data_IF_499876372504
#
_entry.id   IF_499876372504
#
_cell.length_a   1.000
_cell.length_b   1.000
_cell.length_c   1.000
_cell.angle_alpha   90.00
_cell.angle_beta   90.00
_cell.angle_gamma   90.00
#
_symmetry.space_group_name_H-M   'P 1'
#
loop_
_entity.id
_entity.type
_entity.pdbx_description
1 polymer ?
#
# COMPACT_ATOMS: atom_id res chain seq x y z
N UNK A 1 -10.78 -26.90 -45.91
CA UNK A 1 -9.34 -26.10 -45.76
C UNK A 1 -10.75 -25.71 -44.48
N UNK A 2 -10.43 -25.93 -43.37
CA UNK A 2 -11.18 -25.82 -42.03
C UNK A 2 -9.83 -25.52 -41.13
N UNK A 3 -9.39 -24.53 -40.65
CA UNK A 3 -8.25 -24.25 -39.80
C UNK A 3 -9.14 -23.80 -38.49
N UNK A 4 -9.73 -25.18 -37.67
CA UNK A 4 -10.01 -24.82 -36.52
C UNK A 4 -8.81 -23.73 -35.78
N UNK A 5 -9.06 -22.11 -35.38
CA UNK A 5 -8.64 -22.08 -34.44
C UNK A 5 -9.00 -22.44 -33.35
N UNK A 6 -8.33 -23.05 -32.57
CA UNK A 6 -7.87 -23.38 -31.06
C UNK A 6 -7.96 -22.21 -30.61
N UNK A 7 -8.92 -21.95 -29.77
CA UNK A 7 -9.32 -20.59 -28.56
C UNK A 7 -8.31 -20.92 -27.52
N UNK A 8 -7.27 -20.78 -27.69
CA UNK A 8 -6.65 -20.65 -26.40
C UNK A 8 -6.84 -19.45 -25.42
N UNK A 9 -8.14 -20.08 -24.38
CA UNK A 9 -7.86 -18.44 -23.49
C UNK A 9 -6.52 -18.86 -22.80
N UNK A 10 -5.99 -18.31 -22.81
CA UNK A 10 -4.53 -17.44 -22.28
C UNK A 10 -5.22 -17.47 -20.88
N UNK A 11 -4.66 -18.31 -20.05
CA UNK A 11 -5.02 -18.17 -18.66
C UNK A 11 -4.59 -17.30 -17.68
N UNK A 12 -5.73 -16.52 -16.96
CA UNK A 12 -4.79 -15.55 -16.16
C UNK A 12 -3.65 -16.25 -14.93
N UNK A 13 -3.03 -15.62 -14.99
CA UNK A 13 -1.22 -16.07 -14.28
C UNK A 13 -1.32 -15.87 -12.63
N UNK A 14 -1.73 -16.25 -11.43
CA UNK A 14 -1.76 -15.92 -10.43
C UNK A 14 -0.59 -15.77 -9.83
N UNK A 15 -0.12 -14.54 -9.70
CA UNK A 15 1.49 -13.81 -8.97
C UNK A 15 1.54 -14.25 -7.76
N UNK A 16 0.57 -13.69 -7.03
CA UNK A 16 0.66 -13.79 -5.61
C UNK A 16 -1.44 -13.37 -5.16
N UNK A 17 -1.12 -14.14 -3.57
CA UNK A 17 -2.38 -13.99 -2.92
C UNK A 17 -2.58 -13.94 -1.36
N UNK A 18 -3.52 -13.34 -0.93
CA UNK A 18 -3.23 -12.99 0.24
C UNK A 18 -4.61 -13.48 1.00
N UNK A 19 -4.78 -13.87 2.40
CA UNK A 19 -6.29 -14.60 2.88
C UNK A 19 -5.99 -14.07 4.48
N UNK A 20 -6.95 -13.30 4.87
CA UNK A 20 -7.46 -13.03 6.17
C UNK A 20 -8.76 -13.72 6.53
N UNK A 21 -9.33 -13.69 7.98
CA UNK A 21 -10.33 -14.24 8.01
C UNK A 21 -11.65 -14.09 7.12
N UNK A 22 -12.23 -13.04 6.74
CA UNK A 22 -12.77 -12.52 6.11
C UNK A 22 -12.63 -12.73 4.65
N UNK A 23 -11.92 -12.50 3.63
CA UNK A 23 -11.47 -11.86 2.39
C UNK A 23 -10.18 -12.84 1.90
N UNK A 24 -10.42 -13.13 0.33
CA UNK A 24 -9.27 -13.95 0.14
C UNK A 24 -8.79 -12.56 -1.54
N UNK A 25 -7.43 -12.24 -1.70
CA UNK A 25 -7.21 -11.49 -2.40
C UNK A 25 -6.48 -12.08 -3.48
N UNK A 26 -6.20 -12.29 -4.84
CA UNK A 26 -6.13 -12.43 -5.58
C UNK A 26 -4.99 -11.89 -6.26
N UNK A 27 -3.82 -11.66 -6.91
CA UNK A 27 -3.39 -10.56 -7.73
C UNK A 27 -2.98 -11.55 -8.96
N UNK A 28 -3.24 -10.88 -10.59
CA UNK A 28 -2.82 -11.84 -11.53
C UNK A 28 -2.40 -11.12 -12.71
N UNK A 29 -1.27 -11.42 -13.83
CA UNK A 29 -1.08 -11.35 -14.54
C UNK A 29 -1.90 -11.27 -15.77
N UNK A 30 -2.33 -10.12 -16.75
CA UNK A 30 -3.31 -10.54 -17.85
C UNK A 30 -2.64 -10.44 -18.66
N UNK A 31 -2.47 -11.72 -19.39
CA UNK A 31 -1.54 -12.27 -20.31
C UNK A 31 -1.62 -11.35 -21.72
N UNK A 32 -0.87 -11.06 -22.75
CA UNK A 32 -0.95 -10.35 -24.12
C UNK A 32 -1.52 -8.80 -23.90
N UNK A 33 -1.30 -8.31 -23.04
CA UNK A 33 -1.01 -6.60 -23.06
C UNK A 33 0.13 -5.94 -22.87
N UNK A 34 0.70 -5.41 -23.42
CA UNK A 34 1.98 -4.88 -23.68
C UNK A 34 1.96 -3.55 -22.66
N UNK A 35 0.57 -3.27 -21.71
CA UNK A 35 0.99 -2.65 -20.54
C UNK A 35 1.14 -3.32 -18.98
N UNK A 36 1.42 -2.41 -17.83
CA UNK A 36 2.29 -3.11 -16.98
C UNK A 36 0.49 -2.98 -16.21
N UNK A 37 -0.26 -3.72 -16.15
CA UNK A 37 -1.45 -3.75 -16.01
C UNK A 37 -1.61 -5.50 -15.40
N UNK A 38 -2.25 -5.35 -13.94
CA UNK A 38 -2.63 -6.26 -13.07
C UNK A 38 -3.96 -6.28 -12.66
N UNK A 39 -4.64 -7.54 -12.51
CA UNK A 39 -5.97 -7.68 -11.83
C UNK A 39 -5.78 -7.95 -10.90
N UNK A 40 -6.48 -7.51 -9.47
CA UNK A 40 -7.08 -7.48 -7.94
C UNK A 40 -7.93 -7.94 -7.95
N UNK A 41 -8.23 -9.42 -7.85
CA UNK A 41 -9.66 -9.41 -7.03
C UNK A 41 -9.70 -9.71 -5.76
N UNK A 42 -10.34 -8.96 -4.92
CA UNK A 42 -11.06 -9.46 -3.47
C UNK A 42 -12.03 -10.08 -3.33
N UNK A 43 -12.30 -10.78 -2.92
CA UNK A 43 -13.50 -11.83 -2.58
C UNK A 43 -13.90 -12.20 -1.26
N UNK A 44 -15.05 -11.74 -0.86
CA UNK A 44 -15.04 -11.95 0.86
C UNK A 44 -15.72 -13.37 1.02
N UNK A 45 -14.80 -14.62 1.74
CA UNK A 45 -15.48 -15.77 1.91
C UNK A 45 -16.95 -16.09 2.11
N UNK A 46 -17.82 -15.31 2.08
CA UNK A 46 -19.15 -15.83 2.12
C UNK A 46 -19.96 -15.35 0.76
N UNK A 47 -18.61 -14.98 -0.38
CA UNK A 47 -19.12 -14.78 -1.87
C UNK A 47 -20.33 -13.67 -2.30
N UNK A 48 -20.66 -13.07 -0.48
CA UNK A 48 -21.20 -11.67 -1.02
C UNK A 48 -20.54 -10.18 -2.10
N UNK A 49 -19.31 -10.47 -1.40
CA UNK A 49 -18.28 -9.20 -1.80
C UNK A 49 -17.17 -10.18 -3.04
N UNK A 50 -17.47 -9.78 -4.27
CA UNK A 50 -16.40 -9.62 -5.31
C UNK A 50 -15.93 -8.01 -5.91
N UNK A 51 -14.70 -8.01 -5.63
CA UNK A 51 -14.38 -6.48 -5.96
C UNK A 51 -13.38 -7.04 -6.82
N UNK A 52 -13.38 -6.09 -8.63
CA UNK A 52 -12.22 -6.69 -9.39
C UNK A 52 -11.90 -5.33 -9.99
N UNK A 53 -10.08 -4.36 -9.52
CA UNK A 53 -9.97 -3.53 -10.03
C UNK A 53 -8.57 -4.00 -10.83
N UNK A 54 -8.54 -3.04 -11.44
CA UNK A 54 -7.26 -2.85 -12.92
C UNK A 54 -6.48 -2.25 -12.28
N UNK A 55 -4.79 -2.22 -11.86
CA UNK A 55 -3.74 -2.06 -11.56
C UNK A 55 -2.52 -1.59 -12.37
N UNK A 56 -1.96 -0.04 -12.81
CA UNK A 56 -1.43 0.10 -13.67
C UNK A 56 -0.04 -0.13 -12.65
N UNK A 57 0.64 -1.36 -12.67
CA UNK A 57 1.94 -1.73 -11.46
C UNK A 57 3.05 -2.17 -12.02
N UNK A 58 4.29 -2.37 -12.03
CA UNK A 58 5.25 -3.71 -13.08
C UNK A 58 5.08 -5.32 -12.45
N UNK A 59 4.52 -5.92 -12.87
CA UNK A 59 3.88 -7.53 -13.18
C UNK A 59 5.29 -8.03 -11.83
N UNK A 60 6.45 -8.16 -12.63
CA UNK A 60 7.14 -8.84 -12.34
C UNK A 60 7.98 -8.13 -10.47
N UNK A 61 7.54 -7.12 -10.39
CA UNK A 61 7.88 -6.59 -9.14
C UNK A 61 7.00 -6.02 -7.99
N UNK A 62 5.60 -6.35 -8.09
CA UNK A 62 4.54 -6.38 -7.46
C UNK A 62 4.63 -7.67 -6.57
N UNK A 63 3.87 -7.30 -5.50
CA UNK A 63 3.22 -8.18 -4.47
C UNK A 63 2.44 -7.77 -3.32
N UNK A 64 1.62 -8.66 -2.75
CA UNK A 64 0.90 -8.41 -1.76
C UNK A 64 1.26 -8.22 -0.56
N UNK A 65 1.47 -6.93 -0.14
CA UNK A 65 2.52 -6.69 0.82
C UNK A 65 1.52 -7.18 2.39
N UNK A 66 0.14 -7.01 2.12
CA UNK A 66 -0.66 -7.24 3.79
C UNK A 66 -2.61 -7.43 2.91
N UNK A 67 -3.05 -7.79 3.87
CA UNK A 67 -4.68 -7.33 3.54
C UNK A 67 -5.76 -7.90 4.46
N UNK A 68 -6.59 -7.15 4.95
CA UNK A 68 -7.33 -7.02 5.87
C UNK A 68 -8.59 -6.82 5.59
N UNK A 69 -9.70 -6.83 6.76
CA UNK A 69 -10.98 -5.99 6.39
C UNK A 69 -11.38 -4.87 6.06
N UNK A 70 -10.12 -4.05 6.03
CA UNK A 70 -10.06 -2.76 5.05
C UNK A 70 -9.73 -2.29 3.96
N UNK A 71 -8.58 -3.30 3.90
CA UNK A 71 -8.04 -2.92 2.23
C UNK A 71 -6.77 -4.20 1.69
N UNK A 72 -6.79 -4.23 0.73
CA UNK A 72 -5.50 -5.28 0.22
C UNK A 72 -4.43 -4.11 -0.23
N UNK A 73 -2.92 -4.41 -0.29
CA UNK A 73 -2.44 -3.46 -0.22
C UNK A 73 -1.46 -3.84 -1.13
N UNK A 74 -1.01 -3.82 -2.66
CA UNK A 74 0.18 -3.85 -3.32
C UNK A 74 1.23 -2.95 -3.60
N UNK A 75 2.32 -3.61 -3.12
CA UNK A 75 3.52 -2.92 -3.08
C UNK A 75 4.52 -2.98 -4.27
N UNK A 76 4.69 -2.08 -4.86
CA UNK A 76 6.03 -1.94 -6.13
C UNK A 76 7.06 -1.12 -6.02
N UNK A 77 8.12 -1.58 -7.02
CA UNK A 77 9.60 -0.35 -7.08
C UNK A 77 9.28 0.73 -7.88
N UNK A 78 8.84 2.10 -7.27
CA UNK A 78 9.13 3.00 -8.69
C UNK A 78 9.92 3.57 -9.19
N UNK A 79 11.63 2.59 -9.17
CA UNK A 79 12.85 3.01 -9.59
C UNK A 79 13.73 3.29 -8.20
N UNK A 80 15.05 3.53 -8.33
CA UNK A 80 15.81 3.44 -7.07
C UNK A 80 15.13 2.90 -6.19
N UNK A 81 15.08 3.99 -4.95
CA UNK A 81 14.94 3.39 -3.52
C UNK A 81 13.35 3.86 -3.22
N UNK A 82 12.64 3.85 -4.24
CA UNK A 82 11.63 4.65 -4.35
C UNK A 82 10.50 3.26 -4.50
N UNK A 83 9.94 2.90 -3.55
CA UNK A 83 8.67 1.96 -3.72
C UNK A 83 7.22 2.70 -3.34
N UNK A 84 6.16 2.24 -4.01
CA UNK A 84 4.57 3.00 -3.41
C UNK A 84 4.09 1.80 -3.65
N UNK A 85 2.72 1.85 -2.74
CA UNK A 85 1.66 1.39 -2.29
C UNK A 85 0.66 1.89 -2.98
N UNK A 86 -0.73 1.02 -3.68
CA UNK A 86 -1.83 1.12 -3.68
C UNK A 86 -3.08 0.08 -2.71
N UNK A 87 -3.74 0.80 -2.27
CA UNK A 87 -4.70 0.69 -1.45
C UNK A 87 -6.12 0.74 -2.13
N UNK A 88 -6.48 -0.65 -2.77
CA UNK A 88 -7.48 -1.26 -2.45
C UNK A 88 -8.50 -1.65 -1.76
N UNK A 89 -9.51 -0.71 -1.09
CA UNK A 89 -10.23 -1.14 -0.15
C UNK A 89 -11.14 -2.11 -0.54
N UNK A 90 -11.79 -2.35 0.76
CA UNK A 90 -12.81 -3.57 0.27
C UNK A 90 -14.50 -2.80 0.55
N UNK A 91 -14.63 -1.79 0.78
CA UNK A 91 -15.63 -0.72 0.08
C UNK A 91 -15.53 -0.38 -1.06
N UNK A 92 -16.54 -0.73 -2.04
CA UNK A 92 -16.82 -0.69 -3.76
C UNK A 92 -17.01 0.95 -3.92
N UNK A 93 -17.26 1.90 -2.84
CA UNK A 93 -17.63 2.88 -2.68
C UNK A 93 -16.68 4.17 -2.47
N UNK A 94 -15.85 2.98 -2.23
CA UNK A 94 -14.34 3.87 -2.08
C UNK A 94 -13.46 4.24 -3.11
N UNK A 95 -12.53 5.30 -3.36
CA UNK A 95 -11.51 5.01 -4.62
C UNK A 95 -10.35 4.58 -4.07
N UNK A 96 -9.72 3.62 -4.46
CA UNK A 96 -8.29 3.17 -4.30
C UNK A 96 -7.37 4.35 -4.00
N UNK A 97 -6.03 4.17 -3.12
CA UNK A 97 -5.72 5.09 -3.01
C UNK A 97 -3.67 4.71 -3.18
N UNK A 98 -3.21 5.86 -3.43
CA UNK A 98 -1.55 5.63 -3.84
C UNK A 98 -0.56 6.48 -3.00
N UNK A 99 0.44 5.91 -2.31
CA UNK A 99 1.21 6.52 -1.73
C UNK A 99 2.33 6.23 -1.77
N UNK A 100 3.40 6.67 -2.11
CA UNK A 100 4.67 6.66 -2.34
C UNK A 100 6.00 6.84 -0.46
N UNK A 101 6.59 5.82 -0.71
CA UNK A 101 7.13 6.33 0.49
C UNK A 101 6.53 5.81 1.83
N UNK A 102 5.14 4.76 1.69
CA UNK A 102 4.13 4.51 2.56
C UNK A 102 4.72 3.95 3.83
N UNK A 103 4.63 4.44 4.88
CA UNK A 103 4.88 3.10 5.83
C UNK A 103 4.05 2.77 6.89
N UNK A 104 3.07 1.76 7.02
CA UNK A 104 2.13 1.46 8.14
C UNK A 104 2.74 1.11 9.13
N UNK A 105 1.91 1.56 10.12
CA UNK A 105 2.28 1.79 11.56
C UNK A 105 1.97 0.24 12.04
N UNK A 106 3.24 -0.59 12.68
CA UNK A 106 3.21 -1.86 13.19
C UNK A 106 2.33 -2.74 13.85
N UNK A 107 1.18 -1.62 14.47
CA UNK A 107 0.34 -2.45 15.62
C UNK A 107 -1.02 -1.84 15.21
N UNK A 108 -1.24 -1.13 14.19
CA UNK A 108 -2.31 -0.35 13.52
C UNK A 108 -2.61 -0.23 12.04
N UNK A 109 -3.24 -1.64 11.73
CA UNK A 109 -3.49 -1.28 9.98
C UNK A 109 -4.19 0.40 9.50
N UNK A 110 -4.64 1.24 10.23
CA UNK A 110 -5.34 2.17 10.07
C UNK A 110 -4.43 2.94 9.81
N UNK A 111 -3.23 3.33 10.40
CA UNK A 111 -1.97 4.67 10.05
C UNK A 111 -1.15 4.23 9.22
N UNK A 112 -0.93 4.76 7.84
CA UNK A 112 0.40 4.95 7.60
C UNK A 112 1.03 6.45 7.80
N UNK A 113 2.62 5.75 7.48
CA UNK A 113 2.96 7.50 7.14
C UNK A 113 2.97 7.80 5.54
N UNK A 114 2.96 8.68 4.76
CA UNK A 114 4.42 8.91 3.12
C UNK A 114 4.80 10.24 3.26
N UNK A 115 5.04 10.58 2.37
CA UNK A 115 5.97 11.90 1.62
C UNK A 115 4.92 12.40 0.42
N UNK A 116 4.27 13.51 0.33
CA UNK A 116 4.27 14.23 -1.18
C UNK A 116 4.99 14.93 -1.26
N UNK A 117 5.44 15.05 -2.33
CA UNK A 117 6.16 16.31 -3.56
C UNK A 117 7.85 16.44 -3.09
N UNK A 118 7.99 14.80 -3.03
CA UNK A 118 9.57 14.66 -2.21
C UNK A 118 9.83 15.55 -1.11
N UNK A 119 8.85 16.05 -0.05
CA UNK A 119 9.22 17.15 0.67
C UNK A 119 9.57 16.06 1.99
N UNK A 120 10.75 15.44 2.12
CA UNK A 120 11.26 14.70 3.14
C UNK A 120 11.44 15.42 4.53
N UNK A 121 11.30 16.85 4.45
CA UNK A 121 10.99 17.37 5.78
C UNK A 121 9.68 17.33 6.37
N UNK A 122 8.68 16.70 5.75
CA UNK A 122 7.61 16.36 6.44
C UNK A 122 6.71 15.37 6.37
N UNK A 123 6.63 14.48 7.06
CA UNK A 123 6.01 13.37 6.82
C UNK A 123 4.12 13.14 7.26
N UNK A 124 3.40 13.23 6.22
CA UNK A 124 2.00 13.27 6.33
C UNK A 124 1.80 11.71 6.88
N UNK A 125 0.93 11.88 8.23
CA UNK A 125 0.24 10.34 8.33
C UNK A 125 -1.16 10.59 8.31
N UNK A 126 -1.60 9.79 7.57
CA UNK A 126 -2.60 9.50 7.29
C UNK A 126 -3.35 8.55 8.39
N UNK A 127 -5.00 8.78 8.70
CA UNK A 127 -5.73 7.64 9.02
C UNK A 127 -6.60 7.04 8.09
N UNK A 128 -6.64 5.81 7.32
CA UNK A 128 -7.30 4.94 6.60
C UNK A 128 -8.66 4.91 6.88
N UNK A 129 -8.98 5.09 7.86
CA UNK A 129 -10.46 4.34 8.29
C UNK A 129 -11.40 5.80 8.11
N UNK A 130 -11.10 7.12 8.28
CA UNK A 130 -11.25 8.21 7.98
C UNK A 130 -10.92 9.90 6.67
N UNK A 131 -10.00 9.10 6.18
CA UNK A 131 -9.31 9.86 5.06
C UNK A 131 -8.96 11.27 5.88
N UNK A 132 -8.63 11.49 7.23
CA UNK A 132 -8.03 12.45 7.79
C UNK A 132 -7.07 12.29 7.63
N UNK A 133 -5.52 13.17 7.55
CA UNK A 133 -4.35 13.31 7.59
C UNK A 133 -4.17 14.52 8.29
N UNK A 134 -2.58 14.32 8.71
CA UNK A 134 -1.68 15.58 9.67
C UNK A 134 -0.05 15.42 8.85
N UNK A 135 0.36 16.59 9.49
CA UNK A 135 1.33 16.63 9.06
C UNK A 135 2.52 16.65 10.06
N UNK A 136 3.61 16.39 10.02
CA UNK A 136 4.59 15.65 11.05
C UNK A 136 6.13 16.40 10.64
N UNK A 137 6.61 17.44 11.49
CA UNK A 137 7.79 18.19 10.27
C UNK A 137 9.13 16.70 11.43
N UNK A 138 9.89 16.55 9.88
CA UNK A 138 11.23 15.96 10.36
C UNK A 138 12.54 16.33 9.65
N UNK A 139 12.92 17.50 9.94
CA UNK A 139 13.51 18.06 9.56
C UNK A 139 14.97 17.58 9.34
N UNK A 140 15.11 16.75 10.57
CA UNK A 140 16.94 16.40 10.95
C UNK A 140 16.66 14.74 10.18
N UNK A 141 15.62 14.58 9.46
CA UNK A 141 15.41 12.76 8.84
C UNK A 141 16.45 12.61 7.91
N UNK A 142 17.59 11.36 8.23
CA UNK A 142 18.13 10.96 7.38
C UNK A 142 17.71 10.76 5.98
N UNK A 143 17.93 11.68 4.61
CA UNK A 143 18.07 11.80 3.14
C UNK A 143 18.14 10.64 2.25
N UNK A 144 19.20 9.89 3.37
CA UNK A 144 20.04 8.54 2.50
C UNK A 144 19.30 7.08 2.53
N UNK A 145 18.21 7.59 3.15
CA UNK A 145 17.09 6.77 3.67
C UNK A 145 15.56 7.15 2.98
N UNK A 146 15.78 8.08 1.89
CA UNK A 146 14.79 8.33 1.44
C UNK A 146 13.81 8.88 2.33
N UNK A 147 13.77 9.80 3.46
CA UNK A 147 12.72 10.18 4.52
C UNK A 147 11.67 9.23 5.10
N UNK A 148 12.19 7.93 5.50
CA UNK A 148 11.31 6.81 5.30
C UNK A 148 12.07 6.30 6.87
N UNK A 149 10.83 6.80 7.68
CA UNK A 149 11.13 6.53 9.18
C UNK A 149 10.99 4.79 9.38
N UNK A 150 12.17 4.14 10.00
CA UNK A 150 12.32 2.64 10.78
C UNK A 150 11.46 2.38 11.40
N UNK A 151 10.20 2.63 12.16
CA UNK A 151 8.86 2.19 12.02
C UNK A 151 8.24 3.53 12.87
N UNK A 152 6.72 3.19 12.98
CA UNK A 152 5.90 3.45 13.56
C UNK A 152 4.79 2.94 14.22
N UNK A 153 4.27 3.33 15.33
CA UNK A 153 3.76 2.84 16.54
C UNK A 153 2.83 3.51 16.53
N UNK A 154 1.35 3.30 17.21
CA UNK A 154 0.43 3.95 17.38
C UNK A 154 0.31 3.51 19.11
N UNK A 155 0.14 3.82 19.97
CA UNK A 155 -0.41 3.83 21.40
C UNK A 155 -1.41 4.54 21.96
N UNK A 156 -2.48 4.17 22.13
CA UNK A 156 -3.74 5.20 22.38
C UNK A 156 -4.09 5.91 21.64
N UNK A 157 -3.71 7.65 21.38
CA UNK A 157 -4.18 8.55 20.93
C UNK A 157 -2.49 9.17 20.11
N UNK A 158 -1.81 8.67 20.55
CA UNK A 158 -0.29 9.00 20.68
C UNK A 158 0.16 8.00 19.32
N UNK A 159 1.02 8.68 18.34
CA UNK A 159 2.20 8.18 17.52
C UNK A 159 2.91 8.33 17.65
N UNK A 160 4.26 7.42 18.02
CA UNK A 160 5.83 7.16 18.11
C UNK A 160 6.16 6.39 16.70
N UNK A 161 7.02 7.39 16.45
CA UNK A 161 7.75 7.75 15.36
C UNK A 161 9.74 7.34 15.47
N UNK A 162 9.91 6.11 14.79
CA UNK A 162 11.22 6.37 15.38
C UNK A 162 11.92 6.30 13.89
N UNK A 163 12.77 7.15 14.13
CA UNK A 163 13.89 7.46 12.75
C UNK A 163 15.36 7.62 12.82
N UNK A 164 16.13 7.57 11.63
CA UNK A 164 17.37 7.69 12.10
C UNK A 164 17.33 9.18 11.22
N UNK A 165 18.10 10.20 12.07
CA UNK A 165 18.89 11.27 11.54
C UNK A 165 19.82 11.84 10.72
N UNK A 166 19.85 13.12 10.14
CA UNK A 166 20.93 13.08 9.45
C UNK A 166 22.21 12.84 10.15
N UNK A 167 22.68 13.25 11.89
CA UNK A 167 23.77 12.67 12.00
C UNK A 167 24.09 11.31 12.55
N UNK A 168 23.09 10.47 12.10
CA UNK A 168 23.43 9.01 12.35
C UNK A 168 22.33 8.48 13.55
N UNK A 169 22.26 9.54 14.16
CA UNK A 169 21.62 9.12 15.82
C UNK A 169 20.04 8.55 15.55
N UNK A 170 19.46 7.79 16.58
CA UNK A 170 18.33 7.25 16.62
C UNK A 170 17.33 8.51 16.88
N UNK A 171 16.23 9.06 16.41
CA UNK A 171 15.44 9.69 17.11
C UNK A 171 13.98 9.39 17.36
N UNK A 172 13.24 9.61 18.51
CA UNK A 172 12.32 9.03 18.83
C UNK A 172 11.31 10.33 19.09
N UNK A 173 10.22 10.43 17.98
CA UNK A 173 9.26 11.32 18.15
C UNK A 173 7.75 10.92 18.52
N UNK A 174 7.02 12.08 19.09
CA UNK A 174 5.61 11.62 19.91
C UNK A 174 4.72 12.95 19.18
N UNK A 175 3.78 12.05 18.88
CA UNK A 175 2.91 12.98 18.28
C UNK A 175 1.35 12.47 18.66
N UNK A 176 0.44 13.83 18.86
CA UNK A 176 -1.01 12.82 18.86
C UNK A 176 -1.70 12.89 18.55
N UNK A 177 -2.23 12.09 17.51
CA UNK A 177 -3.55 11.84 16.78
C UNK A 177 -4.33 11.97 16.81
N UNK A 178 -4.97 13.05 17.72
CA UNK A 178 -6.48 14.07 18.30
C UNK A 178 -6.41 14.56 17.10
N UNK A 179 -6.00 15.22 16.42
CA UNK A 179 -6.13 15.72 14.67
C UNK A 179 -6.94 15.23 13.86
N UNK A 180 -6.84 13.52 13.91
CA UNK A 180 -6.55 12.88 12.72
C UNK A 180 -7.79 11.70 13.16
N UNK A 181 -8.24 11.43 14.32
CA UNK A 181 -9.19 10.81 14.89
C UNK A 181 -10.85 10.76 14.92
#
# INVERSE_FOLDING_TARGET
>A
MDTIRSGVKEEEVEIDSCTNENYRSILREIPDRSTNAYELTITSKNHKLQLNTFLDVRPKMSRITYCNDLCTVVGFACGGPCYSRVFVFTDKNRPQEQYEYAVQAKNSINFISHIEDEDFEHLIIRNLSNSKTMTVDVPDMNLWVYGQPDSIIVKKQILMLYYQAKNQKQVSKRVSLKPIL
#
